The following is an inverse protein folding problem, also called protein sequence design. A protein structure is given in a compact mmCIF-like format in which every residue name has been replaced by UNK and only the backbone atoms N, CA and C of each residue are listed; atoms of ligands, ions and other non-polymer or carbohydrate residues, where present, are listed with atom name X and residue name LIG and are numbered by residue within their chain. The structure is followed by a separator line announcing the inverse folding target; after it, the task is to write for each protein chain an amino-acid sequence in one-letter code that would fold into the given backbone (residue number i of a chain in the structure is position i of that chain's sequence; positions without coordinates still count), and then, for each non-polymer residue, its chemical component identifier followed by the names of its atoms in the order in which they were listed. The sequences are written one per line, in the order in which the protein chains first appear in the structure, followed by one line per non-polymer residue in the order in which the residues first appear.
data_IF_681703750258
#
_entry.id   IF_681703750258
#
_cell.length_a   1.000
_cell.length_b   1.000
_cell.length_c   1.000
_cell.angle_alpha   90.00
_cell.angle_beta   90.00
_cell.angle_gamma   90.00
#
_symmetry.space_group_name_H-M   'P 1'
#
loop_
_entity.id
_entity.type
_entity.pdbx_description
1 polymer ?
#
# COMPACT_ATOMS: atom_id res chain seq x y z
N UNK A 1 9.79 6.23 4.05
CA UNK A 1 9.82 4.61 4.61
C UNK A 1 9.05 3.51 3.83
N UNK A 2 8.00 3.67 3.83
CA UNK A 2 6.81 3.25 3.13
C UNK A 2 7.35 2.79 1.50
N UNK A 3 7.73 4.22 0.65
CA UNK A 3 8.17 4.17 -0.64
C UNK A 3 9.23 2.88 -0.85
N UNK A 4 10.09 2.86 -0.03
CA UNK A 4 11.26 1.57 -0.10
C UNK A 4 11.09 0.51 -0.17
N UNK A 5 9.87 0.41 1.43
CA UNK A 5 9.10 -1.07 1.51
C UNK A 5 8.43 -1.85 0.30
N UNK A 6 7.70 -0.61 0.09
CA UNK A 6 6.61 -0.81 -1.27
C UNK A 6 7.26 -1.37 -2.98
N UNK A 7 8.48 -0.45 -3.22
CA UNK A 7 9.34 -0.95 -4.31
C UNK A 7 10.01 -2.00 -3.91
N UNK A 8 10.22 -2.55 -2.57
CA UNK A 8 11.14 -3.08 -2.46
C UNK A 8 10.21 -5.04 -2.73
N UNK A 9 9.16 -4.70 -2.25
CA UNK A 9 8.42 -5.91 -2.34
C UNK A 9 7.93 -5.70 -3.83
N UNK A 10 7.55 -4.56 -4.19
CA UNK A 10 6.79 -5.31 -6.18
C UNK A 10 8.11 -6.01 -6.81
N UNK A 11 9.44 -4.91 -6.70
CA UNK A 11 10.77 -5.87 -7.38
C UNK A 11 10.62 -7.09 -6.85
N UNK A 12 10.41 -7.95 -5.51
CA UNK A 12 10.49 -9.12 -5.41
C UNK A 12 10.02 -10.03 -5.67
N UNK A 13 8.34 -9.40 -5.76
CA UNK A 13 7.20 -10.28 -6.26
C UNK A 13 7.54 -10.50 -8.17
N UNK A 14 8.09 -9.19 -8.78
CA UNK A 14 8.25 -9.11 -10.40
C UNK A 14 9.90 -10.49 -10.32
N UNK A 15 10.97 -9.74 -9.69
CA UNK A 15 11.97 -10.94 -9.95
C UNK A 15 11.51 -12.34 -9.80
N UNK A 16 10.96 -12.83 -8.39
CA UNK A 16 10.11 -14.23 -8.09
C UNK A 16 9.12 -14.44 -9.12
N UNK A 17 8.26 -13.89 -10.20
CA UNK A 17 7.55 -14.61 -10.96
C UNK A 17 6.57 -15.06 -10.64
N UNK A 18 6.03 -14.67 -9.36
CA UNK A 18 4.59 -15.18 -8.59
C UNK A 18 3.35 -14.67 -9.11
N UNK A 19 2.73 -15.35 -9.54
CA UNK A 19 1.86 -14.86 -9.71
C UNK A 19 0.36 -13.92 -8.95
N UNK A 20 0.66 -14.49 -7.31
CA UNK A 20 0.38 -14.20 -6.33
C UNK A 20 -0.06 -12.97 -5.81
N UNK A 21 -1.17 -12.72 -5.58
CA UNK A 21 -1.85 -11.28 -5.08
C UNK A 21 -0.59 -10.94 -3.77
N UNK A 22 -0.28 -11.47 -2.60
CA UNK A 22 0.12 -11.74 -1.57
C UNK A 22 1.61 -11.73 -1.56
N UNK A 23 2.61 -10.99 -1.23
CA UNK A 23 3.95 -11.11 -1.12
C UNK A 23 4.46 -12.54 -0.57
N UNK A 24 4.80 -13.36 -0.41
CA UNK A 24 5.65 -14.11 0.33
C UNK A 24 6.56 -13.85 1.44
N UNK A 25 6.89 -14.37 2.49
CA UNK A 25 7.60 -14.79 3.74
C UNK A 25 9.23 -13.22 3.03
N UNK A 26 9.90 -14.21 2.38
CA UNK A 26 10.76 -13.38 1.53
C UNK A 26 10.62 -12.05 0.97
N UNK A 27 9.67 -11.64 0.50
CA UNK A 27 9.63 -10.45 0.29
C UNK A 27 9.66 -9.38 1.31
N UNK A 28 8.70 -9.95 2.10
CA UNK A 28 8.79 -9.31 3.62
C UNK A 28 10.05 -9.00 4.20
N UNK A 29 10.44 -9.85 4.41
CA UNK A 29 11.80 -9.99 5.12
C UNK A 29 13.04 -9.30 4.45
N UNK A 30 12.92 -9.34 2.61
CA UNK A 30 13.68 -8.41 2.04
C UNK A 30 13.43 -6.72 1.82
N UNK A 31 12.26 -6.60 1.61
CA UNK A 31 11.72 -4.82 2.22
C UNK A 31 12.43 -4.49 3.19
N UNK A 32 12.00 -5.40 4.55
CA UNK A 32 12.64 -4.81 6.08
C UNK A 32 13.86 -4.67 6.02
N UNK A 33 14.18 -5.84 5.15
CA UNK A 33 16.07 -5.23 5.63
C UNK A 33 16.42 -4.25 4.60
N UNK A 34 15.88 -4.07 3.63
CA UNK A 34 16.19 -2.61 2.75
C UNK A 34 15.81 -1.31 3.52
N UNK A 35 14.46 -1.47 4.21
CA UNK A 35 14.35 -0.43 4.86
C UNK A 35 15.30 -0.13 6.42
N UNK A 36 15.62 -1.37 6.74
CA UNK A 36 16.71 -1.18 8.07
C UNK A 36 17.93 -0.33 7.54
N UNK A 37 17.97 -0.85 6.20
CA UNK A 37 19.79 -0.16 5.66
C UNK A 37 19.38 0.90 5.07
N UNK A 38 18.69 1.09 4.52
CA UNK A 38 18.38 2.30 4.27
C UNK A 38 17.93 3.39 5.16
N UNK A 39 17.34 3.64 6.50
CA UNK A 39 17.00 4.29 7.35
C UNK A 39 17.90 3.69 8.72
N UNK A 40 18.98 3.44 9.00
CA UNK A 40 19.36 2.89 10.10
C UNK A 40 18.71 2.24 11.24
N UNK A 41 16.96 1.79 10.68
CA UNK A 41 16.23 1.25 11.49
C UNK A 41 16.34 -0.52 12.19
N UNK A 42 15.88 -0.91 12.80
CA UNK A 42 15.99 -2.38 13.72
C UNK A 42 14.48 -2.68 13.38
N UNK A 43 13.67 -3.18 12.48
CA UNK A 43 12.42 -3.08 12.03
C UNK A 43 12.76 -4.93 11.84
N UNK A 44 11.74 -5.30 12.49
CA UNK A 44 11.99 -7.12 11.88
C UNK A 44 10.51 -7.66 11.40
N UNK A 45 10.92 -8.81 10.99
CA UNK A 45 9.40 -9.29 9.82
C UNK A 45 8.11 -9.03 10.33
N UNK A 46 7.96 -8.95 12.02
CA UNK A 46 6.28 -8.74 12.26
C UNK A 46 6.09 -7.53 11.85
N UNK A 47 6.96 -6.71 12.22
CA UNK A 47 6.81 -5.06 11.59
C UNK A 47 5.91 -5.11 9.77
N UNK A 48 7.19 -5.33 9.89
CA UNK A 48 6.93 -5.66 8.10
C UNK A 48 5.73 -6.17 7.69
N UNK A 49 5.21 -7.52 8.63
CA UNK A 49 3.92 -8.12 7.68
C UNK A 49 2.44 -7.22 8.66
N UNK A 50 2.46 -6.57 9.40
CA UNK A 50 1.92 -5.10 10.36
C UNK A 50 1.53 -4.22 9.37
N UNK A 51 2.79 -3.14 8.78
CA UNK A 51 2.64 -2.49 7.48
C UNK A 51 2.10 -3.18 6.05
N UNK A 52 2.28 -4.16 5.70
CA UNK A 52 1.87 -4.75 4.80
C UNK A 52 0.48 -4.83 4.54
N UNK A 53 -0.38 -5.58 5.80
CA UNK A 53 -1.71 -5.43 5.67
C UNK A 53 -2.17 -4.08 6.09
N UNK A 54 -1.77 -3.02 6.92
CA UNK A 54 -2.31 -1.99 6.64
C UNK A 54 -2.05 -1.16 5.41
N UNK A 55 -1.19 -1.55 4.96
CA UNK A 55 -1.03 -0.99 3.15
C UNK A 55 -2.47 -1.57 2.44
N UNK A 56 -2.57 -2.44 2.42
CA UNK A 56 -3.35 -3.42 1.47
C UNK A 56 -5.27 -3.02 2.61
N UNK A 57 -5.54 -2.87 3.21
CA UNK A 57 -6.60 -1.82 3.61
C UNK A 57 -7.01 -0.43 2.97
N UNK A 58 -5.95 -0.14 3.11
CA UNK A 58 -5.64 1.25 2.59
C UNK A 58 -6.07 1.60 1.11
N UNK A 59 -5.18 0.48 0.23
CA UNK A 59 -5.22 0.06 -0.60
C UNK A 59 -6.81 -0.35 -1.21
N UNK A 60 -7.17 -1.23 -0.29
CA UNK A 60 -8.63 -1.59 -0.52
C UNK A 60 -10.04 -0.73 -0.43
N UNK A 61 -9.96 0.59 0.50
CA UNK A 61 -10.42 1.62 0.83
C UNK A 61 -10.32 2.41 -0.07
N UNK A 62 -9.12 3.14 -0.77
CA UNK A 62 -8.66 3.75 -2.29
C UNK A 62 -9.35 3.35 -3.21
N UNK A 63 -9.35 2.33 -3.15
CA UNK A 63 -9.92 1.14 -4.14
C UNK A 63 -11.18 1.28 -4.30
N UNK A 64 -11.83 1.07 -3.42
CA UNK A 64 -14.05 1.53 -3.15
C UNK A 64 -13.92 2.87 -3.49
N UNK A 65 -13.21 3.35 -2.52
CA UNK A 65 -13.73 5.16 -3.11
C UNK A 65 -13.88 5.62 -4.38
N UNK A 66 -12.65 5.02 -5.17
CA UNK A 66 -12.47 5.60 -6.69
C UNK A 66 -13.26 4.83 -7.48
N UNK A 67 -13.40 3.93 -6.71
CA UNK A 67 -14.83 3.52 -8.28
C UNK A 67 -15.73 3.53 -8.02
N UNK A 68 -16.20 4.54 -6.21
CA UNK A 68 -17.77 4.88 -6.16
C UNK A 68 -18.19 6.26 -7.14
N UNK A 69 -19.37 5.79 -8.13
CA UNK A 69 -20.00 6.85 -8.60
C UNK A 69 -20.15 8.13 -7.74
N UNK A 70 -19.19 9.82 -8.69
CA UNK A 70 -19.70 10.45 -8.10
C UNK A 70 -18.36 11.00 -7.03
N UNK A 71 -17.07 10.18 -7.24
CA UNK A 71 -16.10 9.82 -7.03
C UNK A 71 -14.66 10.16 -8.11
N UNK A 72 -13.87 11.10 -8.09
CA UNK A 72 -13.14 11.17 -9.26
C UNK A 72 -12.15 11.69 -8.70
N UNK A 73 -11.13 10.59 -8.94
CA UNK A 73 -9.32 11.24 -8.85
C UNK A 73 -8.91 12.28 -9.61
N UNK A 74 -7.94 13.39 -9.00
CA UNK A 74 -7.39 14.38 -9.94
C UNK A 74 -5.94 13.86 -9.60
N UNK A 75 -5.32 12.99 -10.70
CA UNK A 75 -3.96 12.42 -10.22
C UNK A 75 -2.69 13.53 -10.16
N UNK A 76 -3.07 14.67 -10.88
CA UNK A 76 -2.57 15.60 -10.61
C UNK A 76 -1.80 16.29 -9.48
N UNK A 77 -2.79 16.30 -8.73
CA UNK A 77 -2.92 17.51 -7.60
C UNK A 77 -3.30 15.60 -6.32
N UNK A 78 -3.39 14.75 -6.83
CA UNK A 78 -3.39 13.77 -5.73
C UNK A 78 -4.53 14.10 -4.95
N UNK A 79 -5.95 14.47 -5.24
CA UNK A 79 -7.15 14.84 -4.36
C UNK A 79 -8.00 13.68 -4.98
N UNK A 80 -8.98 13.32 -4.41
CA UNK A 80 -10.46 12.95 -4.63
C UNK A 80 -11.75 14.05 -4.46
N UNK A 81 -12.03 14.35 -5.91
CA UNK A 81 -13.07 15.36 -5.30
C UNK A 81 -14.02 14.18 -5.31
N UNK A 82 -15.29 14.45 -4.51
CA UNK A 82 -16.61 13.99 -4.25
C UNK A 82 -17.50 14.74 -4.42
N UNK A 83 -19.03 14.40 -5.45
CA UNK A 83 -19.55 15.01 -5.91
C UNK A 83 -20.61 14.95 -3.90
N UNK A 84 -21.31 16.12 -3.85
CA UNK A 84 -22.76 16.48 -2.82
C UNK A 84 -23.88 15.76 -3.65
N UNK A 85 -24.40 14.99 -2.97
CA UNK A 85 -24.37 14.82 -1.08
C UNK A 85 -23.51 13.41 -0.72
N UNK A 86 -22.37 13.08 -1.32
CA UNK A 86 -21.96 11.70 -1.28
C UNK A 86 -20.99 11.88 0.05
N UNK A 87 -20.77 12.81 0.56
CA UNK A 87 -19.35 13.44 1.76
C UNK A 87 -20.60 12.55 2.84
N UNK A 88 -21.47 13.22 3.43
CA UNK A 88 -22.37 12.36 4.38
C UNK A 88 -22.24 11.02 4.76
N UNK A 89 -21.83 10.18 3.14
CA UNK A 89 -22.06 8.66 3.81
C UNK A 89 -20.59 7.93 3.70
N UNK A 90 -19.53 9.18 3.25
CA UNK A 90 -18.56 8.61 3.87
C UNK A 90 -17.81 8.77 4.78
N UNK A 91 -18.07 9.63 6.07
CA UNK A 91 -17.70 9.73 6.94
C UNK A 91 -18.31 9.15 8.31
N UNK A 92 -19.30 7.82 7.96
CA UNK A 92 -19.82 7.13 9.15
C UNK A 92 -19.25 6.11 9.18
#
# INVERSE_FOLDING_TARGET
MDRVFIASIIKSVQEAHFPHVDPNITAIQHAVAKVNQCFGTRLCYRYGLCRWNHLKERHATFSWLINRPGVHWIPRRKILLIDEPLWDDIGR
#
